data_IF_773257670017
#
_entry.id   IF_773257670017
#
_cell.length_a   1.000
_cell.length_b   1.000
_cell.length_c   1.000
_cell.angle_alpha   90.00
_cell.angle_beta   90.00
_cell.angle_gamma   90.00
#
_symmetry.space_group_name_H-M   'P 1'
#
loop_
_entity.id
_entity.type
_entity.pdbx_description
1 polymer ?
#
# COMPACT_ATOMS: atom_id res chain seq x y z
N UNK A 1 -2.78 -17.84 23.14
CA UNK A 1 -2.92 -17.48 24.58
C UNK A 1 -2.56 -18.44 25.60
N UNK A 2 -3.23 -19.44 25.87
CA UNK A 2 -2.54 -20.28 26.98
C UNK A 2 -1.46 -20.85 26.95
N UNK A 3 0.11 -20.54 26.26
CA UNK A 3 1.38 -20.69 26.45
C UNK A 3 1.90 -19.39 27.19
N UNK A 4 1.83 -18.21 26.78
CA UNK A 4 1.73 -16.54 27.35
C UNK A 4 1.09 -16.51 28.90
N UNK A 5 0.03 -17.26 28.91
CA UNK A 5 -0.32 -17.22 30.46
C UNK A 5 0.36 -18.27 31.38
N UNK A 6 0.30 -19.25 30.79
CA UNK A 6 0.80 -20.75 30.87
C UNK A 6 2.63 -20.04 31.73
N UNK A 7 3.27 -19.38 31.12
CA UNK A 7 4.29 -18.90 31.77
C UNK A 7 4.32 -17.59 32.23
N UNK A 8 3.15 -16.81 32.63
CA UNK A 8 3.17 -15.60 33.04
C UNK A 8 3.67 -14.30 32.57
N UNK A 9 3.97 -15.41 31.12
CA UNK A 9 4.80 -13.66 30.58
C UNK A 9 4.13 -12.57 29.83
N UNK A 10 2.64 -12.00 29.97
CA UNK A 10 1.76 -11.99 29.54
C UNK A 10 2.37 -10.02 29.24
N UNK A 11 3.03 -9.84 30.24
CA UNK A 11 3.42 -7.66 30.36
C UNK A 11 4.56 -7.63 29.69
N UNK A 12 5.42 -8.81 28.91
CA UNK A 12 6.37 -8.43 27.93
C UNK A 12 5.62 -8.68 26.59
N UNK A 13 4.69 -9.39 26.27
CA UNK A 13 3.60 -9.15 24.99
C UNK A 13 2.64 -7.69 24.89
N UNK A 14 2.35 -7.38 25.99
CA UNK A 14 1.90 -5.98 25.91
C UNK A 14 2.79 -5.09 25.89
N UNK A 15 3.93 -5.02 26.24
CA UNK A 15 4.37 -3.90 26.33
C UNK A 15 4.95 -3.69 24.83
N UNK A 16 5.26 -4.67 24.54
CA UNK A 16 5.77 -5.29 22.71
C UNK A 16 4.56 -4.65 22.13
N UNK A 17 3.40 -4.92 22.58
CA UNK A 17 1.84 -4.52 21.26
C UNK A 17 1.96 -2.98 21.17
N UNK A 18 2.06 -2.22 22.66
CA UNK A 18 2.28 -1.12 22.69
C UNK A 18 3.05 -0.24 22.13
N UNK A 19 4.75 -0.58 22.07
CA UNK A 19 5.72 -0.19 21.21
C UNK A 19 5.35 -0.27 19.54
N UNK A 20 4.31 -1.18 19.19
CA UNK A 20 4.56 -1.43 17.77
C UNK A 20 3.20 -0.57 17.29
N UNK A 21 2.56 -0.36 18.13
CA UNK A 21 0.86 0.26 17.94
C UNK A 21 1.54 1.29 17.58
N UNK A 22 2.60 1.94 18.71
CA UNK A 22 3.03 3.82 18.48
C UNK A 22 4.01 3.82 17.72
N UNK A 23 4.95 2.38 17.11
CA UNK A 23 5.49 2.81 15.83
C UNK A 23 4.66 2.56 14.64
N UNK A 24 3.79 2.64 14.40
CA UNK A 24 2.60 2.46 13.12
C UNK A 24 1.75 3.45 13.70
N UNK A 25 1.76 4.02 14.91
CA UNK A 25 0.92 5.79 14.82
C UNK A 25 1.56 6.88 14.77
N UNK A 26 2.82 6.71 15.11
CA UNK A 26 3.66 8.02 14.89
C UNK A 26 3.94 8.58 13.41
N UNK A 27 3.92 7.61 12.32
CA UNK A 27 3.66 8.55 11.16
C UNK A 27 2.55 9.16 10.62
N UNK A 28 0.95 8.04 11.11
CA UNK A 28 0.00 8.98 10.58
C UNK A 28 -0.62 10.59 11.50
N UNK A 29 0.73 10.30 12.68
CA UNK A 29 0.60 11.75 13.28
C UNK A 29 1.32 12.90 12.60
N UNK A 30 2.64 12.17 12.00
CA UNK A 30 3.53 12.93 11.30
C UNK A 30 2.77 13.75 10.05
N UNK A 31 1.65 12.59 9.45
CA UNK A 31 1.12 13.31 8.43
C UNK A 31 -0.09 14.08 8.73
N UNK A 32 -0.98 14.50 9.85
CA UNK A 32 -1.44 15.72 10.29
C UNK A 32 -0.71 16.67 10.52
N UNK A 33 0.02 16.61 10.99
CA UNK A 33 1.16 17.99 11.77
C UNK A 33 1.80 18.37 10.29
N UNK A 34 2.43 17.55 9.30
CA UNK A 34 2.42 18.46 7.88
C UNK A 34 1.43 18.54 6.77
N UNK A 35 -0.12 18.20 7.16
CA UNK A 35 -1.01 18.70 6.39
C UNK A 35 -1.69 19.99 7.42
N UNK A 36 -1.23 20.17 8.49
CA UNK A 36 -1.71 21.59 9.44
C UNK A 36 -0.40 22.40 9.16
N UNK A 37 0.74 22.01 8.86
CA UNK A 37 1.74 23.06 8.57
C UNK A 37 1.25 23.63 7.24
N UNK A 38 1.27 22.74 6.13
CA UNK A 38 0.98 23.18 4.98
C UNK A 38 0.11 24.14 4.34
N UNK A 39 -1.26 24.13 5.13
CA UNK A 39 -2.54 24.64 5.06
C UNK A 39 -2.17 26.12 5.98
N UNK A 40 -1.43 25.78 6.70
CA UNK A 40 -0.80 27.35 7.24
C UNK A 40 0.16 28.13 5.95
N UNK A 41 1.28 27.82 5.67
CA UNK A 41 1.59 28.21 4.75
C UNK A 41 1.03 28.83 3.50
N UNK A 42 0.06 28.02 3.09
CA UNK A 42 -0.97 28.09 1.74
C UNK A 42 -2.01 29.22 2.72
N UNK A 43 -1.98 29.37 3.86
CA UNK A 43 -2.82 30.62 4.07
C UNK A 43 -2.50 32.01 4.52
N UNK A 44 -0.91 31.86 4.70
CA UNK A 44 -0.48 33.19 4.57
C UNK A 44 -0.28 33.69 2.83
N UNK A 45 0.32 32.23 1.84
CA UNK A 45 -0.02 32.75 0.46
C UNK A 45 -1.08 33.48 0.33
N UNK A 46 -2.35 32.69 0.53
CA UNK A 46 -3.51 33.87 0.29
C UNK A 46 -3.63 34.64 1.11
N UNK A 47 -3.51 35.18 2.36
CA UNK A 47 -3.68 36.75 2.50
C UNK A 47 -2.99 37.58 2.08
N UNK A 48 -1.51 37.23 1.66
CA UNK A 48 -1.06 38.00 0.81
C UNK A 48 -1.92 38.70 -0.70
N UNK A 49 -2.46 37.55 -1.33
CA UNK A 49 -2.67 37.44 -2.41
C UNK A 49 -4.02 38.41 -2.49
N UNK A 50 -4.78 38.17 -1.20
CA UNK A 50 -6.37 38.79 -0.66
C UNK A 50 -5.80 40.19 -0.25
N UNK A 51 -4.50 40.97 -0.19
CA UNK A 51 -4.00 41.78 0.84
C UNK A 51 -3.78 43.01 -0.46
N UNK A 52 -2.63 42.19 -1.17
CA UNK A 52 -2.83 43.19 -2.10
C UNK A 52 -3.79 43.17 -3.30
N UNK A 53 -4.55 42.39 -3.12
CA UNK A 53 -6.26 42.88 -4.33
C UNK A 53 -6.91 43.64 -3.73
N UNK A 54 -7.28 43.40 -2.80
CA UNK A 54 -7.36 44.62 -1.76
C UNK A 54 -6.76 46.14 -1.98
N UNK A 55 -5.33 46.00 -1.66
CA UNK A 55 -4.61 46.74 -1.76
C UNK A 55 -4.76 47.50 -3.22
N UNK A 56 -4.99 46.72 -4.02
CA UNK A 56 -5.18 48.01 -6.01
C UNK A 56 -6.38 48.02 -5.70
N UNK A 57 -7.32 47.21 -5.30
CA UNK A 57 -9.16 47.78 -5.61
C UNK A 57 -8.73 48.54 -5.21
N UNK A 58 -8.66 49.21 -3.90
CA UNK A 58 -8.69 50.60 -2.68
C UNK A 58 -7.82 51.66 -3.92
N UNK A 59 -6.32 51.35 -4.03
CA UNK A 59 -5.56 52.64 -5.07
C UNK A 59 -6.12 52.77 -6.27
N UNK A 60 -6.62 52.06 -7.03
CA UNK A 60 -7.46 52.33 -8.40
C UNK A 60 -9.20 52.33 -8.08
N UNK A 61 -9.64 53.00 -7.23
CA UNK A 61 -11.04 53.33 -6.65
C UNK A 61 -11.69 53.87 -7.86
N UNK A 62 -10.78 55.08 -8.41
CA UNK A 62 -11.01 55.99 -9.26
C UNK A 62 -11.16 55.10 -10.74
N UNK A 63 -10.10 54.06 -11.04
CA UNK A 63 -10.16 53.93 -12.06
C UNK A 63 -11.30 52.29 -12.46
N UNK A 64 -11.39 51.82 -11.03
CA UNK A 64 -11.82 50.35 -11.46
C UNK A 64 -13.57 50.35 -11.14
N UNK A 65 -14.22 49.59 -11.61
CA UNK A 65 -15.81 49.66 -11.57
C UNK A 65 -15.72 48.94 -9.83
N UNK A 66 -16.53 49.48 -8.92
CA UNK A 66 -16.33 48.25 -8.03
C UNK A 66 -17.20 47.02 -7.88
N UNK A 67 -18.13 46.46 -9.11
CA UNK A 67 -18.53 45.47 -9.28
C UNK A 67 -17.56 44.77 -9.86
N UNK A 68 -16.28 44.73 -10.72
CA UNK A 68 -15.34 44.12 -11.18
C UNK A 68 -14.09 43.87 -9.64
N UNK A 69 -13.61 44.86 -9.04
CA UNK A 69 -13.15 44.87 -7.71
C UNK A 69 -13.79 43.50 -6.84
N UNK A 70 -15.14 43.61 -6.18
CA UNK A 70 -15.75 42.75 -5.98
C UNK A 70 -15.45 41.63 -6.32
N UNK A 71 -15.88 41.38 -7.71
CA UNK A 71 -16.38 39.80 -8.21
C UNK A 71 -14.05 39.28 -8.28
N UNK A 72 -13.20 40.26 -8.18
CA UNK A 72 -12.02 39.81 -8.37
C UNK A 72 -11.32 39.15 -6.69
N UNK A 73 -11.86 40.33 -6.16
CA UNK A 73 -12.03 39.83 -4.38
C UNK A 73 -12.18 38.67 -4.24
N UNK A 74 -13.55 38.57 -4.83
CA UNK A 74 -13.98 36.97 -4.12
C UNK A 74 -13.82 35.87 -4.78
N UNK A 75 -13.26 35.66 -6.28
CA UNK A 75 -12.30 34.65 -7.26
C UNK A 75 -11.07 34.85 -6.04
N UNK A 76 -10.54 35.50 -5.66
CA UNK A 76 -9.07 35.71 -4.85
C UNK A 76 -9.24 34.08 -3.92
N UNK A 77 -10.37 34.70 -2.83
CA UNK A 77 -10.39 33.76 -1.84
C UNK A 77 -11.06 32.13 -2.28
N UNK A 78 -11.81 32.28 -3.44
CA UNK A 78 -12.00 30.82 -3.88
C UNK A 78 -10.98 30.32 -4.60
N UNK A 79 -9.89 31.22 -5.21
CA UNK A 79 -8.64 30.49 -5.66
C UNK A 79 -7.96 29.67 -5.11
N UNK A 80 -7.51 30.76 -3.58
CA UNK A 80 -7.11 29.90 -2.41
C UNK A 80 -7.42 28.66 -1.81
N UNK A 81 -8.97 28.65 -1.88
CA UNK A 81 -9.34 27.58 -1.38
C UNK A 81 -8.96 25.92 -2.27
N UNK A 82 -9.50 26.25 -3.35
CA UNK A 82 -9.14 25.69 -4.62
C UNK A 82 -8.01 24.83 -4.23
N UNK A 83 -6.58 25.90 -4.64
CA UNK A 83 -5.51 25.98 -4.59
C UNK A 83 -4.98 24.69 -3.75
N UNK A 84 -5.15 25.31 -2.41
CA UNK A 84 -4.95 24.10 -0.80
C UNK A 84 -5.82 22.45 -1.46
N UNK A 85 -7.00 22.17 -1.44
CA UNK A 85 -7.58 20.87 -1.89
C UNK A 85 -6.51 20.69 -3.28
N UNK A 86 -6.34 21.23 -4.21
CA UNK A 86 -5.60 20.04 -5.25
C UNK A 86 -4.72 19.94 -4.84
N UNK A 87 -3.29 20.11 -4.54
CA UNK A 87 -2.13 19.97 -3.77
C UNK A 87 -2.54 18.33 -2.46
N UNK A 88 -3.85 18.64 -1.68
CA UNK A 88 -4.27 17.76 -1.15
C UNK A 88 -4.44 16.36 -1.80
N UNK A 89 -5.50 16.55 -2.66
CA UNK A 89 -5.65 15.78 -3.49
C UNK A 89 -4.73 15.18 -4.62
N UNK A 90 -3.93 15.59 -5.03
CA UNK A 90 -3.01 14.96 -5.49
C UNK A 90 -2.25 14.35 -4.39
N UNK A 91 -1.84 14.56 -3.31
CA UNK A 91 -0.70 14.02 -2.67
C UNK A 91 -1.93 12.54 -2.42
N UNK A 92 -2.91 12.59 -1.70
CA UNK A 92 -4.18 11.52 -1.61
C UNK A 92 -4.31 10.26 -2.60
N UNK A 93 -3.82 10.89 -3.97
CA UNK A 93 -3.59 10.06 -5.14
C UNK A 93 -2.26 9.40 -5.38
N UNK A 94 -0.95 10.46 -4.68
CA UNK A 94 -0.26 9.60 -4.74
C UNK A 94 0.02 8.75 -3.63
N UNK A 95 -0.03 8.87 -2.27
CA UNK A 95 -0.31 8.01 -1.44
C UNK A 95 -1.54 6.47 -2.01
N UNK A 96 -2.39 6.88 -2.62
CA UNK A 96 -3.28 5.50 -3.07
C UNK A 96 -2.94 4.56 -4.30
N UNK A 97 -1.74 5.13 -4.95
CA UNK A 97 -1.07 4.80 -6.11
C UNK A 97 -0.02 3.25 -5.18
N UNK A 98 0.91 3.90 -4.23
CA UNK A 98 1.13 2.87 -3.39
C UNK A 98 0.58 1.50 -3.10
N UNK A 99 -0.54 1.64 -3.27
CA UNK A 99 -1.18 0.01 -3.32
C UNK A 99 -1.68 -0.36 -4.81
N UNK A 100 -1.28 0.26 -5.25
CA UNK A 100 -1.12 -0.06 -6.73
C UNK A 100 0.43 -0.70 -7.31
N UNK A 101 1.06 -0.12 -7.13
CA UNK A 101 2.59 -0.53 -7.33
C UNK A 101 2.28 -1.90 -6.30
N UNK A 102 2.24 -2.29 -5.21
CA UNK A 102 2.53 -3.79 -4.13
C UNK A 102 1.47 -4.49 -5.12
N UNK A 103 0.28 -4.35 -5.70
CA UNK A 103 -0.35 -5.29 -6.20
C UNK A 103 0.24 -5.57 -7.76
N UNK A 104 0.77 -4.47 -8.72
CA UNK A 104 1.88 -4.88 -9.98
C UNK A 104 3.13 -5.53 -9.34
N UNK A 105 3.63 -5.51 -8.21
CA UNK A 105 5.03 -6.08 -7.47
C UNK A 105 4.62 -7.61 -7.55
N UNK A 106 2.93 -7.93 -7.31
CA UNK A 106 3.01 -9.13 -7.05
C UNK A 106 2.62 -9.80 -7.76
N UNK A 107 1.83 -9.28 -9.11
CA UNK A 107 1.31 -9.98 -10.04
C UNK A 107 2.98 -9.90 -10.78
N UNK A 108 3.80 -8.87 -11.38
CA UNK A 108 4.86 -9.48 -12.12
C UNK A 108 5.97 -10.12 -11.43
N UNK A 109 6.46 -9.98 -10.13
CA UNK A 109 7.67 -10.45 -9.79
C UNK A 109 7.52 -11.89 -8.71
N UNK A 110 6.23 -12.16 -8.63
CA UNK A 110 5.60 -13.65 -8.10
C UNK A 110 5.68 -14.92 -8.58
N UNK A 111 6.51 -15.16 -8.71
CA UNK A 111 6.66 -16.98 -9.60
C UNK A 111 4.85 -17.56 -9.32
N UNK A 112 4.29 -17.61 -10.56
CA UNK A 112 2.92 -18.12 -10.53
C UNK A 112 3.16 -19.85 -10.44
N UNK A 113 2.20 -20.67 -10.26
CA UNK A 113 2.40 -22.00 -10.51
C UNK A 113 1.56 -22.30 -11.66
N UNK A 114 2.52 -23.52 -12.34
CA UNK A 114 2.01 -23.38 -14.13
C UNK A 114 0.17 -23.77 -14.07
N UNK A 115 -0.30 -23.02 -15.34
CA UNK A 115 -1.41 -23.44 -15.38
C UNK A 115 -2.07 -24.51 -14.92
N UNK A 116 -3.29 -24.79 -14.65
CA UNK A 116 -3.60 -25.83 -14.05
C UNK A 116 -4.23 -26.89 -15.22
N UNK A 117 -4.59 -26.53 -16.60
CA UNK A 117 -4.19 -27.38 -17.22
C UNK A 117 -3.68 -27.28 -18.51
N UNK A 118 -2.24 -28.32 -18.79
CA UNK A 118 -1.50 -28.60 -19.82
C UNK A 118 -1.82 -29.20 -20.97
N UNK A 119 -1.28 -28.79 -22.26
CA UNK A 119 -1.71 -29.62 -23.21
C UNK A 119 -1.51 -31.14 -23.05
N UNK A 120 -0.35 -31.30 -22.30
CA UNK A 120 0.47 -32.41 -22.09
C UNK A 120 0.10 -33.44 -20.33
N UNK A 121 -1.46 -32.92 -20.31
CA UNK A 121 -2.01 -33.48 -19.11
C UNK A 121 -2.81 -34.89 -19.73
N UNK A 122 -2.36 -36.03 -18.74
CA UNK A 122 -2.85 -37.06 -19.14
C UNK A 122 -4.56 -37.12 -19.23
N UNK A 123 -4.97 -38.03 -20.03
CA UNK A 123 -6.50 -38.61 -20.41
C UNK A 123 -7.55 -38.44 -18.90
N UNK A 124 -8.69 -38.45 -18.77
CA UNK A 124 -9.45 -38.63 -17.50
C UNK A 124 -9.83 -39.74 -17.27
N UNK A 125 -9.23 -40.69 -17.64
CA UNK A 125 -8.96 -42.30 -17.06
C UNK A 125 -7.32 -42.32 -16.20
N UNK A 126 -7.18 -40.84 -16.22
CA UNK A 126 -5.92 -41.39 -15.79
C UNK A 126 -5.78 -41.04 -14.14
N UNK A 127 -5.77 -41.01 -12.92
CA UNK A 127 -4.21 -42.32 -13.15
C UNK A 127 -5.12 -43.67 -13.13
N UNK A 128 -5.48 -45.10 -13.98
CA UNK A 128 -6.06 -45.81 -14.15
C UNK A 128 -5.84 -47.04 -13.29
N UNK A 129 -4.49 -47.10 -13.03
CA UNK A 129 -3.69 -48.49 -11.96
C UNK A 129 -3.46 -47.29 -11.23
N UNK A 130 -2.79 -46.23 -10.73
CA UNK A 130 -2.41 -46.18 -9.25
C UNK A 130 -1.26 -46.53 -8.78
N UNK A 131 0.05 -46.79 -9.93
CA UNK A 131 0.99 -47.52 -9.96
C UNK A 131 2.02 -46.11 -9.81
N UNK A 132 3.14 -46.39 -9.07
CA UNK A 132 3.73 -44.63 -8.51
C UNK A 132 4.99 -45.03 -8.82
N UNK A 133 6.18 -44.58 -9.33
CA UNK A 133 7.08 -44.93 -9.41
C UNK A 133 8.02 -43.46 -9.54
N UNK A 134 9.12 -43.08 -8.32
CA UNK A 134 10.01 -42.32 -8.17
C UNK A 134 11.16 -43.03 -8.77
N UNK A 135 11.96 -42.10 -9.04
CA UNK A 135 13.33 -42.08 -9.44
C UNK A 135 14.06 -40.94 -9.19
N UNK A 136 14.95 -40.93 -8.42
CA UNK A 136 16.15 -39.70 -7.83
C UNK A 136 16.11 -38.42 -7.70
N UNK A 137 14.21 -38.60 -6.84
CA UNK A 137 13.85 -37.18 -6.68
C UNK A 137 14.46 -36.59 -5.78
N UNK A 138 14.91 -34.97 -5.92
CA UNK A 138 15.23 -34.24 -4.89
C UNK A 138 14.45 -33.21 -5.41
N UNK A 139 14.21 -32.97 -3.71
CA UNK A 139 13.23 -31.51 -3.23
C UNK A 139 13.80 -30.76 -2.47
N UNK A 140 13.61 -29.54 -2.54
CA UNK A 140 14.04 -28.56 -1.66
C UNK A 140 13.33 -27.26 -1.52
N UNK A 141 12.85 -26.83 -0.66
CA UNK A 141 11.97 -25.54 -0.44
C UNK A 141 12.35 -24.20 -0.94
N UNK A 142 13.31 -23.81 -0.73
CA UNK A 142 14.05 -22.75 -1.58
C UNK A 142 15.23 -23.22 -2.47
N UNK A 143 15.29 -22.76 -3.83
CA UNK A 143 16.35 -22.94 -4.62
C UNK A 143 17.97 -22.44 -3.66
N UNK A 144 18.22 -21.76 -2.70
CA UNK A 144 19.48 -21.30 -1.63
C UNK A 144 19.40 -22.29 -0.49
N UNK A 145 18.40 -22.98 -0.44
CA UNK A 145 18.09 -23.98 0.93
C UNK A 145 18.69 -25.24 0.40
N UNK A 146 19.77 -26.08 1.19
CA UNK A 146 20.20 -27.42 0.52
C UNK A 146 18.63 -28.01 0.59
N UNK A 147 18.66 -29.57 -0.12
CA UNK A 147 17.97 -30.22 -0.42
C UNK A 147 17.53 -31.34 0.69
N UNK A 148 16.31 -31.28 0.83
CA UNK A 148 15.95 -31.92 2.20
C UNK A 148 15.71 -33.27 1.53
N UNK A 149 15.22 -33.78 0.18
CA UNK A 149 15.31 -34.78 0.15
C UNK A 149 16.09 -34.87 -0.74
N UNK A 150 16.99 -35.91 -1.16
CA UNK A 150 18.54 -36.18 -1.93
C UNK A 150 18.28 -37.24 -2.71
N UNK A 151 18.08 -37.61 -3.73
CA UNK A 151 18.94 -38.93 -4.65
C UNK A 151 17.61 -40.24 -3.71
N UNK A 152 15.94 -40.04 -3.79
CA UNK A 152 15.60 -40.80 -3.07
C UNK A 152 14.61 -41.77 -4.33
N UNK A 153 14.55 -43.04 -4.40
CA UNK A 153 13.95 -43.67 -5.08
C UNK A 153 13.54 -44.91 -4.73
N UNK A 154 12.05 -45.13 -4.96
CA UNK A 154 11.19 -46.04 -4.86
C UNK A 154 10.05 -46.15 -5.91
N UNK A 155 9.25 -48.06 -5.50
CA UNK A 155 8.28 -47.95 -6.53
C UNK A 155 6.94 -48.38 -5.97
N UNK A 156 5.64 -47.95 -5.52
CA UNK A 156 4.52 -48.81 -5.23
C UNK A 156 3.56 -49.41 -6.14
N UNK A 157 3.21 -50.41 -5.58
CA UNK A 157 1.93 -50.96 -6.43
C UNK A 157 0.80 -50.85 -6.62
N UNK A 158 -0.07 -50.95 -7.62
CA UNK A 158 -1.34 -50.66 -7.49
C UNK A 158 -2.16 -51.46 -6.40
N UNK A 159 -2.91 -50.48 -5.31
CA UNK A 159 -3.41 -51.12 -4.83
C UNK A 159 -2.17 -51.46 -3.36
N UNK A 160 -1.31 -51.26 -3.25
CA UNK A 160 -0.14 -51.28 -1.85
C UNK A 160 -0.44 -50.30 -1.21
N UNK A 161 -0.56 -50.40 0.26
CA UNK A 161 -0.70 -49.73 1.32
C UNK A 161 0.68 -49.47 2.05
N UNK A 162 1.73 -48.93 2.09
CA UNK A 162 2.87 -48.28 2.19
C UNK A 162 2.91 -47.51 4.13
#
# INVERSE_FOLDING_TARGET
MTTIRAYGDERRFLKQNFEKIDVNNRPFWYVWVNNRWLAYRSDMIGAFIIFFAAAFAVAYSDKIDAGLAGISLSFSVSFRYTAVWVVRMYAYVEMSMNSVERVQEYIEQTPQEPPKYLPQDPVNSWPSKGVIDVQDICIRYSPELPRVIDNVSFHVNAGEKI
#
